data_IF_485188027796
#
_entry.id   IF_485188027796
#
_cell.length_a   1.000
_cell.length_b   1.000
_cell.length_c   1.000
_cell.angle_alpha   90.00
_cell.angle_beta   90.00
_cell.angle_gamma   90.00
#
_symmetry.space_group_name_H-M   'P 1'
#
loop_
_entity.id
_entity.type
_entity.pdbx_description
1 polymer ?
#
# COMPACT_ATOMS: atom_id res chain seq x y z
N UNK A 1 -3.34 37.75 -9.60
CA UNK A 1 -2.21 37.73 -8.68
C UNK A 1 -2.68 36.72 -8.14
N UNK A 2 -2.07 35.32 -8.05
CA UNK A 2 -1.94 34.69 -6.96
C UNK A 2 -0.83 34.92 -5.64
N UNK A 3 -0.79 35.66 -4.80
CA UNK A 3 0.03 35.69 -4.14
C UNK A 3 0.96 34.84 -3.74
N UNK A 4 2.57 35.64 -3.80
CA UNK A 4 3.33 34.90 -3.61
C UNK A 4 3.46 33.76 -2.18
N UNK A 5 3.75 32.49 -2.26
CA UNK A 5 3.47 31.64 -1.62
C UNK A 5 4.93 31.79 -0.25
N UNK A 6 4.84 32.59 0.54
CA UNK A 6 5.68 32.49 1.74
C UNK A 6 5.57 31.22 2.82
N UNK A 7 5.51 30.19 1.85
CA UNK A 7 5.46 28.82 2.67
C UNK A 7 7.54 28.34 2.91
N UNK A 8 7.25 27.71 4.39
CA UNK A 8 8.61 27.04 4.28
C UNK A 8 8.29 25.58 3.06
N UNK A 9 9.53 25.59 2.99
CA UNK A 9 9.32 23.70 2.20
C UNK A 9 9.03 22.70 2.59
N UNK A 10 8.07 21.58 1.98
CA UNK A 10 8.15 20.55 2.80
C UNK A 10 8.67 19.92 2.97
N UNK A 11 9.09 19.06 4.36
CA UNK A 11 9.86 17.99 4.63
C UNK A 11 10.19 17.20 3.82
N UNK A 12 11.79 16.66 3.87
CA UNK A 12 12.21 15.71 3.08
C UNK A 12 11.27 14.44 2.66
N UNK A 13 11.64 13.08 1.57
CA UNK A 13 10.43 11.94 1.79
C UNK A 13 10.92 11.29 2.80
N UNK A 14 9.95 10.77 3.39
CA UNK A 14 9.57 9.78 4.49
C UNK A 14 9.76 10.95 5.99
N UNK A 15 9.75 12.02 5.95
CA UNK A 15 9.67 12.37 7.09
C UNK A 15 8.80 13.77 7.10
N UNK A 16 8.42 14.13 8.46
CA UNK A 16 6.99 14.69 8.51
C UNK A 16 7.74 16.27 9.25
N UNK A 17 6.70 17.43 9.24
CA UNK A 17 7.22 18.99 9.51
C UNK A 17 5.96 19.41 10.17
N UNK A 18 6.07 20.82 10.63
CA UNK A 18 4.89 21.24 10.58
C UNK A 18 5.02 22.92 10.06
N UNK A 19 3.69 23.22 8.80
CA UNK A 19 4.13 24.47 8.09
C UNK A 19 2.70 25.20 8.56
N UNK A 20 2.80 26.84 9.47
CA UNK A 20 1.95 26.87 10.84
C UNK A 20 1.16 25.94 11.55
N UNK A 21 0.01 25.71 11.41
CA UNK A 21 -0.96 24.64 12.45
C UNK A 21 -1.45 23.29 11.87
N UNK A 22 -0.69 23.49 10.42
CA UNK A 22 -0.71 22.37 9.41
C UNK A 22 0.16 21.27 9.49
N UNK A 23 0.50 20.22 10.06
CA UNK A 23 1.31 18.87 10.20
C UNK A 23 1.19 18.23 8.87
N UNK A 24 2.47 18.20 8.11
CA UNK A 24 2.54 17.87 6.56
C UNK A 24 3.86 16.48 6.64
N UNK A 25 3.11 15.42 6.24
CA UNK A 25 4.18 14.11 6.00
C UNK A 25 4.48 13.93 4.97
N UNK A 26 5.64 14.03 3.66
CA UNK A 26 5.97 13.71 2.87
C UNK A 26 6.21 12.25 3.10
N UNK A 27 5.49 11.16 1.71
CA UNK A 27 5.93 10.11 1.27
C UNK A 27 6.82 9.78 1.23
N UNK A 28 7.56 8.40 1.78
CA UNK A 28 8.78 7.87 1.13
C UNK A 28 8.85 7.24 0.37
N UNK A 29 10.14 7.14 -0.42
CA UNK A 29 10.67 6.77 -1.96
C UNK A 29 9.12 5.17 -2.11
N UNK A 30 8.62 5.49 -3.02
CA UNK A 30 7.23 4.12 -3.71
C UNK A 30 6.19 4.24 -3.29
N UNK A 31 5.87 5.73 -2.19
CA UNK A 31 4.77 5.80 -1.74
C UNK A 31 3.40 6.57 -2.90
N UNK A 32 2.24 5.58 -2.44
CA UNK A 32 0.87 6.15 -3.16
C UNK A 32 0.49 7.69 -2.88
N UNK A 33 1.24 8.26 -2.45
CA UNK A 33 1.22 9.47 -1.83
C UNK A 33 2.38 10.46 -1.86
N UNK A 34 2.50 11.36 -2.02
CA UNK A 34 3.37 12.61 -2.19
C UNK A 34 3.32 13.16 -0.60
N UNK A 35 1.96 13.49 -0.44
CA UNK A 35 2.31 13.78 1.30
C UNK A 35 1.00 13.38 1.79
N UNK A 36 0.57 13.50 3.21
CA UNK A 36 -0.37 13.40 4.08
C UNK A 36 0.01 14.67 5.07
N UNK A 37 -1.28 15.43 5.02
CA UNK A 37 -1.65 16.83 5.55
C UNK A 37 -2.41 16.56 7.25
N UNK A 38 -2.74 16.43 7.77
CA UNK A 38 -3.67 16.70 8.72
C UNK A 38 -3.22 18.29 9.76
N UNK A 39 -4.44 19.02 9.97
CA UNK A 39 -4.78 20.24 10.48
C UNK A 39 -6.00 20.90 10.22
N UNK A 40 -6.29 22.27 10.24
CA UNK A 40 -7.69 22.87 10.19
C UNK A 40 -8.27 22.64 9.02
N UNK A 41 -9.78 22.37 8.64
CA UNK A 41 -10.61 22.08 7.19
C UNK A 41 -9.93 23.67 6.42
N UNK A 42 -9.66 24.13 6.82
CA UNK A 42 -9.92 25.70 6.23
C UNK A 42 -8.44 25.94 5.21
N UNK A 43 -7.42 25.66 6.64
CA UNK A 43 -6.00 25.40 5.88
C UNK A 43 -5.69 24.60 4.62
N UNK A 44 -6.17 23.47 5.15
CA UNK A 44 -6.48 22.46 4.56
C UNK A 44 -6.83 22.48 2.83
N UNK A 45 -8.45 23.19 2.93
CA UNK A 45 -9.09 23.34 1.58
C UNK A 45 -8.21 24.87 1.08
N UNK A 46 -7.19 25.73 1.40
CA UNK A 46 -6.29 26.39 1.04
C UNK A 46 -5.55 25.59 0.12
N UNK A 47 -4.65 24.53 0.47
CA UNK A 47 -3.90 24.30 0.02
C UNK A 47 -4.17 23.38 -1.31
N UNK A 48 -5.59 22.22 -1.12
CA UNK A 48 -6.04 21.68 -2.54
C UNK A 48 -6.19 23.07 -3.33
N UNK A 49 -6.67 24.30 -3.31
CA UNK A 49 -7.02 25.38 -4.27
C UNK A 49 -5.30 25.77 -4.76
N UNK A 50 -4.11 25.79 -4.15
CA UNK A 50 -3.21 25.69 -4.74
C UNK A 50 -2.59 24.75 -5.33
N UNK A 51 -2.83 23.43 -5.26
CA UNK A 51 -2.75 22.18 -5.47
C UNK A 51 -2.99 22.35 -7.68
N UNK A 52 -4.21 22.83 -7.49
CA UNK A 52 -5.19 22.91 -8.59
C UNK A 52 -4.42 24.39 -9.24
N UNK A 53 -4.54 24.95 -8.92
CA UNK A 53 -3.72 26.05 -9.75
C UNK A 53 -2.52 25.71 -10.13
N UNK A 54 -1.59 25.01 -9.32
CA UNK A 54 -0.43 24.67 -9.75
C UNK A 54 -0.20 23.43 -11.20
N UNK A 55 -1.23 22.90 -11.33
CA UNK A 55 -1.87 21.68 -12.39
C UNK A 55 -1.84 20.71 -11.64
N UNK A 56 -2.45 20.42 -10.30
CA UNK A 56 -3.10 19.29 -9.77
C UNK A 56 -4.24 18.91 -10.22
N UNK A 57 -4.95 17.67 -10.06
CA UNK A 57 -6.15 17.12 -9.55
C UNK A 57 -6.49 16.94 -8.55
N UNK A 58 -7.61 17.07 -7.77
CA UNK A 58 -8.26 16.22 -6.63
C UNK A 58 -9.11 15.42 -7.23
N UNK A 59 -8.57 14.56 -6.42
CA UNK A 59 -8.99 12.75 -6.54
C UNK A 59 -10.30 12.43 -5.63
N UNK A 60 -10.62 11.34 -5.24
CA UNK A 60 -12.02 11.11 -4.25
C UNK A 60 -11.58 10.05 -3.60
N UNK A 61 -11.56 9.48 -2.40
CA UNK A 61 -11.45 8.80 -1.33
C UNK A 61 -11.26 7.50 -2.62
N UNK A 62 -11.85 7.13 -3.60
CA UNK A 62 -11.22 5.71 -4.37
C UNK A 62 -10.37 5.69 -4.81
N UNK A 63 -9.61 6.93 -5.37
CA UNK A 63 -8.36 6.84 -5.71
C UNK A 63 -7.30 6.66 -5.21
N UNK A 64 -7.31 6.98 -3.88
CA UNK A 64 -6.33 6.33 -2.57
C UNK A 64 -6.50 5.09 -2.64
N UNK A 65 -7.85 4.50 -2.38
CA UNK A 65 -7.76 3.22 -2.37
C UNK A 65 -7.63 2.18 -3.55
N UNK A 66 -7.02 2.97 -4.87
CA UNK A 66 -7.08 2.29 -6.11
C UNK A 66 -5.32 2.60 -5.37
N UNK A 67 -4.65 3.53 -5.63
CA UNK A 67 -3.24 3.97 -6.07
C UNK A 67 -2.76 3.20 -4.50
N UNK A 68 -3.08 2.91 -3.45
CA UNK A 68 -2.38 2.30 -2.72
C UNK A 68 -2.36 0.70 -2.91
N UNK A 69 -3.33 -0.23 -3.68
CA UNK A 69 -3.23 -1.35 -4.44
C UNK A 69 -2.48 -1.50 -5.22
N UNK A 70 -2.42 -0.65 -5.95
CA UNK A 70 -1.44 -0.63 -7.29
C UNK A 70 -0.26 -0.38 -7.05
N UNK A 71 0.36 0.05 -5.68
CA UNK A 71 1.33 0.40 -5.09
C UNK A 71 1.78 -0.92 -3.98
N UNK A 72 1.01 -2.15 -3.81
CA UNK A 72 1.09 -3.16 -3.15
C UNK A 72 1.13 -2.81 -1.45
N UNK A 73 0.26 -1.33 -1.07
CA UNK A 73 0.45 -0.76 0.12
C UNK A 73 -0.45 -1.51 0.92
N UNK A 74 -0.45 -2.15 2.70
CA UNK A 74 -1.19 -2.40 3.08
C UNK A 74 -2.11 -1.72 3.99
N UNK A 75 -3.25 -1.65 4.38
CA UNK A 75 -3.85 -0.74 4.77
C UNK A 75 -4.42 -2.03 6.14
N UNK A 76 -4.62 -1.20 7.50
CA UNK A 76 -5.19 -1.68 8.79
C UNK A 76 -6.77 -1.90 8.56
N UNK A 77 -7.27 -3.22 8.52
CA UNK A 77 -8.44 -3.16 8.83
C UNK A 77 -9.11 -4.34 7.91
N UNK A 78 -7.75 -4.24 6.82
CA UNK A 78 -7.70 -4.98 5.30
C UNK A 78 -6.67 -6.26 5.27
N UNK A 79 -5.68 -5.63 4.99
CA UNK A 79 -4.16 -6.39 5.02
C UNK A 79 -3.53 -6.71 6.59
N UNK A 80 -3.61 -5.80 7.23
CA UNK A 80 -3.49 -5.79 8.52
C UNK A 80 -4.64 -6.67 9.54
N UNK A 81 -3.87 -6.87 10.27
CA UNK A 81 -5.21 -7.48 11.48
C UNK A 81 -4.10 -7.12 12.73
N UNK A 82 -4.83 -7.74 14.36
CA UNK A 82 -4.20 -7.80 15.73
C UNK A 82 -2.80 -8.61 15.46
N UNK A 83 -3.12 -10.06 14.83
CA UNK A 83 -2.41 -10.75 14.72
C UNK A 83 -0.79 -10.84 13.77
N UNK A 84 -1.19 -10.06 12.82
CA UNK A 84 -0.62 -9.93 11.73
C UNK A 84 1.16 -9.57 12.76
N UNK A 85 2.17 -10.38 11.95
CA UNK A 85 3.80 -9.51 12.41
C UNK A 85 3.60 -8.83 11.17
N UNK A 86 4.68 -7.73 11.03
CA UNK A 86 4.48 -6.67 9.96
C UNK A 86 5.51 -7.04 8.53
N UNK A 87 6.34 -8.14 8.80
CA UNK A 87 7.19 -8.81 8.00
C UNK A 87 5.97 -9.59 6.84
N UNK A 88 5.05 -9.87 7.34
CA UNK A 88 3.74 -10.31 6.61
C UNK A 88 2.63 -9.57 6.13
N UNK A 89 3.14 -8.47 6.05
CA UNK A 89 2.05 -7.27 5.44
C UNK A 89 3.04 -6.35 4.82
N UNK A 90 4.19 -6.78 4.28
CA UNK A 90 5.22 -6.18 3.67
C UNK A 90 5.97 -5.02 4.11
N UNK A 91 5.63 -4.48 5.85
CA UNK A 91 6.20 -3.30 6.29
C UNK A 91 7.74 -3.27 6.02
N UNK A 92 8.20 -4.22 6.20
CA UNK A 92 9.72 -4.19 6.03
C UNK A 92 10.33 -3.79 4.65
N UNK A 93 9.75 -4.05 3.47
CA UNK A 93 9.83 -4.07 2.25
C UNK A 93 9.40 -2.44 1.50
N UNK A 94 8.74 -1.67 2.30
CA UNK A 94 8.17 -0.62 1.93
C UNK A 94 8.32 0.57 3.48
N UNK A 95 9.49 0.45 3.84
CA UNK A 95 10.23 0.94 4.91
C UNK A 95 9.20 1.42 6.19
N UNK A 96 8.04 0.41 6.25
CA UNK A 96 7.40 0.72 7.45
C UNK A 96 8.37 0.36 8.87
N UNK A 97 9.35 -0.63 8.81
CA UNK A 97 10.08 -0.77 9.93
C UNK A 97 11.25 -0.04 10.06
N UNK A 98 12.08 0.24 10.95
CA UNK A 98 13.49 0.66 10.92
C UNK A 98 14.19 -0.23 12.19
N UNK A 99 15.20 -0.85 11.35
CA UNK A 99 15.91 -1.60 12.25
C UNK A 99 17.09 -1.12 13.09
N UNK A 100 17.12 0.36 12.50
CA UNK A 100 18.57 1.27 13.39
C UNK A 100 17.81 2.26 14.31
N UNK A 101 16.71 2.48 14.72
CA UNK A 101 15.72 3.34 15.67
C UNK A 101 16.15 2.68 16.96
N UNK A 102 16.19 3.33 18.22
CA UNK A 102 16.41 2.94 19.14
C UNK A 102 15.35 1.75 19.78
N UNK A 103 14.83 1.31 21.05
CA UNK A 103 13.83 0.31 21.37
C UNK A 103 12.31 0.20 21.15
N UNK A 104 11.53 -0.46 20.57
CA UNK A 104 9.95 -0.13 20.23
C UNK A 104 9.58 -0.96 20.64
N UNK A 105 8.10 -1.33 21.11
CA UNK A 105 7.43 -2.20 21.64
C UNK A 105 7.42 -3.43 20.53
N UNK A 106 7.69 -4.47 20.79
CA UNK A 106 7.60 -6.23 19.92
C UNK A 106 8.51 -5.88 19.19
N UNK A 107 9.57 -5.28 19.03
CA UNK A 107 10.88 -5.10 17.66
C UNK A 107 11.78 -6.83 18.43
N UNK A 108 11.42 -7.23 19.42
CA UNK A 108 12.44 -8.64 19.27
C UNK A 108 12.34 -9.16 18.69
N UNK A 109 10.75 -9.54 17.99
CA UNK A 109 10.17 -10.37 17.34
C UNK A 109 10.58 -10.06 15.65
N UNK A 110 10.17 -9.17 15.25
CA UNK A 110 10.56 -7.92 14.28
C UNK A 110 11.97 -8.62 13.75
N UNK A 111 12.87 -8.37 14.71
CA UNK A 111 14.35 -8.11 14.51
C UNK A 111 14.43 -9.83 14.08
N UNK A 112 14.45 -11.06 15.44
CA UNK A 112 14.42 -11.96 15.28
C UNK A 112 14.49 -12.81 14.08
N UNK A 113 13.21 -12.40 13.43
CA UNK A 113 12.38 -12.72 11.87
C UNK A 113 13.64 -11.67 11.23
N UNK A 114 13.96 -10.91 11.27
CA UNK A 114 14.62 -10.53 10.38
C UNK A 114 16.06 -11.17 9.90
N UNK A 115 16.66 -11.50 10.75
CA UNK A 115 17.98 -12.23 10.86
C UNK A 115 18.16 -13.51 10.83
N UNK A 116 16.52 -14.10 11.02
CA UNK A 116 17.14 -15.87 11.29
C UNK A 116 15.84 -16.46 11.32
N UNK A 117 14.59 -15.94 11.02
CA UNK A 117 13.58 -15.94 10.65
C UNK A 117 12.72 -16.13 9.87
N UNK A 118 11.58 -16.54 9.47
CA UNK A 118 10.68 -16.45 8.27
C UNK A 118 9.32 -16.20 8.85
N UNK A 119 8.36 -15.89 7.79
CA UNK A 119 6.95 -15.54 8.08
C UNK A 119 6.31 -17.03 7.34
N UNK A 120 5.11 -17.61 7.96
CA UNK A 120 4.64 -18.43 7.08
C UNK A 120 3.47 -17.83 5.86
N UNK A 121 3.23 -16.46 6.22
CA UNK A 121 2.27 -15.81 5.06
C UNK A 121 3.03 -14.62 4.44
N UNK A 122 2.59 -14.23 3.16
CA UNK A 122 2.99 -12.97 2.61
C UNK A 122 2.17 -12.15 1.92
N UNK A 123 1.76 -10.53 1.82
CA UNK A 123 1.41 -9.94 0.84
C UNK A 123 1.76 -10.23 -0.54
N UNK A 124 1.03 -10.35 -1.17
CA UNK A 124 1.48 -10.68 -2.57
C UNK A 124 0.37 -10.21 -3.43
N UNK A 125 1.17 -9.67 -4.75
CA UNK A 125 -0.09 -8.87 -5.81
C UNK A 125 -0.57 -10.29 -6.80
N UNK A 126 -2.31 -10.15 -7.22
CA UNK A 126 -2.38 -11.22 -7.99
C UNK A 126 -3.52 -11.01 -9.21
N UNK A 127 -3.05 -10.92 -9.82
CA UNK A 127 -3.59 -10.56 -11.18
C UNK A 127 -4.57 -11.51 -12.00
N UNK A 128 -5.95 -11.03 -11.90
CA UNK A 128 -7.23 -11.95 -11.88
C UNK A 128 -7.66 -11.45 -13.31
N UNK A 129 -8.08 -12.09 -14.66
CA UNK A 129 -8.76 -11.78 -15.90
C UNK A 129 -10.12 -11.47 -15.47
N UNK A 130 -10.64 -10.64 -15.91
CA UNK A 130 -12.15 -10.10 -15.25
C UNK A 130 -12.11 -8.86 -14.45
N UNK A 131 -13.60 -8.51 -13.83
CA UNK A 131 -13.97 -7.78 -12.74
C UNK A 131 -14.51 -7.86 -12.07
N UNK A 132 -15.08 -8.92 -11.82
CA UNK A 132 -15.56 -9.88 -10.21
C UNK A 132 -15.48 -9.94 -9.31
N UNK A 133 -16.15 -9.49 -8.40
CA UNK A 133 -15.50 -9.21 -7.26
C UNK A 133 -14.91 -9.98 -6.42
N UNK A 134 -13.60 -10.52 -5.68
CA UNK A 134 -12.76 -11.13 -4.88
C UNK A 134 -12.47 -11.55 -3.60
N UNK A 135 -12.96 -10.31 -2.80
CA UNK A 135 -12.72 -10.08 -1.73
C UNK A 135 -13.26 -11.11 -0.80
N UNK A 136 -12.35 -10.94 0.10
CA UNK A 136 -12.24 -12.22 1.51
C UNK A 136 -12.55 -13.55 0.56
N UNK A 137 -12.26 -13.93 -0.43
CA UNK A 137 -12.20 -15.18 -0.95
C UNK A 137 -11.31 -15.81 -1.01
N UNK A 138 -11.15 -17.49 -0.57
CA UNK A 138 -9.86 -18.40 -0.16
C UNK A 138 -9.36 -18.40 -1.70
N UNK A 139 -7.88 -18.17 -1.64
CA UNK A 139 -6.94 -18.43 -2.59
C UNK A 139 -6.51 -19.84 -2.71
N UNK A 140 -6.12 -20.37 -3.62
CA UNK A 140 -6.06 -22.16 -3.67
C UNK A 140 -4.95 -22.05 -4.87
N UNK A 141 -4.34 -23.01 -4.27
CA UNK A 141 -3.15 -23.72 -5.20
C UNK A 141 -3.14 -24.99 -5.31
N UNK A 142 -3.44 -25.54 -6.36
CA UNK A 142 -3.28 -27.43 -6.42
C UNK A 142 -4.31 -28.13 -5.60
N UNK A 143 -5.32 -27.40 -5.56
CA UNK A 143 -6.72 -28.19 -4.91
C UNK A 143 -6.60 -27.73 -3.50
N UNK A 144 -5.09 -26.74 -2.49
CA UNK A 144 -4.69 -26.45 -1.20
C UNK A 144 -5.39 -25.04 -1.08
N UNK A 145 -6.14 -24.88 -0.09
CA UNK A 145 -6.04 -23.38 0.51
C UNK A 145 -4.66 -22.96 1.07
N UNK A 146 -4.02 -21.69 0.12
CA UNK A 146 -2.99 -21.35 0.17
C UNK A 146 -2.81 -19.70 1.30
N UNK A 147 -4.26 -19.09 0.89
CA UNK A 147 -4.47 -17.96 1.38
C UNK A 147 -6.05 -16.62 1.43
N UNK A 148 -5.90 -15.79 1.33
CA UNK A 148 -7.07 -15.17 1.16
C UNK A 148 -7.35 -14.11 0.05
N UNK A 149 -8.30 -13.37 -0.45
CA UNK A 149 -7.42 -11.86 -1.09
C UNK A 149 -8.29 -10.89 -0.39
N UNK A 150 -7.29 -10.00 -0.21
CA UNK A 150 -7.63 -8.91 0.94
C UNK A 150 -8.40 -7.35 0.48
N UNK A 151 -7.68 -7.37 -0.66
CA UNK A 151 -8.14 -6.00 -1.45
C UNK A 151 -8.39 -6.23 -3.24
N UNK A 152 -9.23 -5.75 -3.33
CA UNK A 152 -9.05 -6.06 -4.97
C UNK A 152 -9.47 -4.65 -6.05
N UNK A 153 -9.08 -4.25 -6.87
CA UNK A 153 -9.01 -3.05 -7.76
C UNK A 153 -9.68 -3.58 -9.19
N UNK A 154 -10.44 -2.99 -9.81
CA UNK A 154 -10.97 -3.64 -11.38
C UNK A 154 -10.13 -2.08 -11.90
N UNK A 155 -9.00 -2.85 -13.13
CA UNK A 155 -8.93 -2.14 -14.31
C UNK A 155 -8.30 -2.57 -15.27
N UNK A 156 -9.26 -2.19 -16.75
CA UNK A 156 -9.02 -2.56 -17.50
C UNK A 156 -9.67 -3.97 -18.30
N UNK A 157 -10.84 -4.42 -17.50
CA UNK A 157 -11.14 -6.01 -17.75
C UNK A 157 -10.02 -7.01 -17.05
N UNK A 158 -9.26 -6.80 -15.93
CA UNK A 158 -8.60 -7.17 -15.11
C UNK A 158 -9.00 -6.98 -13.53
N UNK A 159 -8.76 -8.14 -12.67
CA UNK A 159 -8.65 -7.14 -11.19
C UNK A 159 -6.99 -7.33 -10.73
N UNK A 160 -6.78 -6.53 -10.26
CA UNK A 160 -5.56 -6.54 -9.50
C UNK A 160 -5.90 -6.64 -8.03
N UNK A 161 -5.17 -7.64 -7.22
CA UNK A 161 -5.69 -7.77 -5.90
C UNK A 161 -4.31 -8.02 -5.41
N UNK A 162 -4.56 -7.68 -3.71
CA UNK A 162 -3.59 -7.99 -2.55
C UNK A 162 -3.88 -9.06 -1.88
N UNK A 163 -3.19 -10.34 -1.98
CA UNK A 163 -3.45 -11.34 -1.24
C UNK A 163 -2.48 -11.80 -0.14
N UNK A 164 -2.97 -12.11 1.20
CA UNK A 164 -2.06 -12.72 2.10
C UNK A 164 -2.09 -14.49 2.00
N UNK A 165 -1.12 -14.72 1.01
CA UNK A 165 -0.53 -15.89 0.87
C UNK A 165 0.34 -17.24 1.65
N UNK A 166 0.54 -17.89 1.39
CA UNK A 166 1.27 -18.62 1.62
C UNK A 166 2.61 -18.21 1.59
N UNK A 167 3.88 -18.22 2.10
CA UNK A 167 5.17 -17.90 1.26
C UNK A 167 5.80 -18.83 0.64
N UNK A 168 5.52 -19.99 0.54
CA UNK A 168 5.98 -21.16 -0.47
C UNK A 168 5.59 -20.69 -1.91
N UNK A 169 4.34 -19.46 -2.07
CA UNK A 169 4.06 -19.56 -3.25
C UNK A 169 4.79 -18.58 -4.01
N UNK A 170 5.18 -18.74 -4.74
CA UNK A 170 6.21 -17.71 -5.75
C UNK A 170 5.17 -16.72 -7.04
N UNK A 171 5.67 -15.84 -7.13
CA UNK A 171 5.85 -15.26 -8.13
C UNK A 171 5.16 -15.94 -9.36
N UNK A 172 4.45 -15.52 -10.67
CA UNK A 172 4.38 -16.58 -11.68
C UNK A 172 3.30 -17.86 -11.51
N UNK A 173 3.33 -18.22 -10.02
CA UNK A 173 2.50 -18.97 -9.62
C UNK A 173 0.74 -18.46 -9.96
N UNK A 174 0.25 -19.27 -10.83
CA UNK A 174 -1.42 -19.90 -10.76
C UNK A 174 -2.38 -20.11 -9.47
N UNK A 175 -2.75 -19.32 -9.20
CA UNK A 175 -4.22 -19.78 -8.19
C UNK A 175 -5.48 -19.51 -8.40
N UNK A 176 -6.06 -20.27 -7.90
CA UNK A 176 -7.17 -19.91 -7.86
C UNK A 176 -8.32 -18.97 -6.92
N UNK A 177 -9.06 -17.80 -6.86
CA UNK A 177 -9.85 -17.78 -5.98
C UNK A 177 -11.65 -17.79 -6.88
N UNK A 178 -12.62 -18.62 -6.01
CA UNK A 178 -13.73 -18.90 -6.08
C UNK A 178 -13.53 -19.58 -7.62
N UNK A 179 -14.66 -19.45 -8.55
CA UNK A 179 -14.01 -19.71 -10.42
C UNK A 179 -12.99 -18.91 -10.73
N UNK A 180 -12.36 -18.04 -10.32
CA UNK A 180 -11.53 -17.53 -11.83
C UNK A 180 -9.83 -17.74 -10.63
N UNK A 181 -9.22 -17.86 -12.34
CA UNK A 181 -7.41 -18.22 -11.93
C UNK A 181 -7.24 -16.85 -12.18
N UNK A 182 -6.22 -17.08 -11.31
CA UNK A 182 -5.14 -15.73 -11.47
C UNK A 182 -3.61 -15.88 -11.33
N UNK A 183 -2.72 -14.73 -11.75
CA UNK A 183 -1.23 -14.51 -11.78
C UNK A 183 -0.97 -14.18 -10.28
N UNK A 184 -0.21 -14.99 -9.94
CA UNK A 184 1.08 -14.06 -8.37
C UNK A 184 2.24 -13.42 -9.19
N UNK A 185 1.70 -12.15 -8.87
CA UNK A 185 2.89 -11.25 -9.35
C UNK A 185 3.53 -10.62 -8.05
N UNK A 186 4.74 -9.78 -8.57
CA UNK A 186 5.21 -8.88 -7.43
C UNK A 186 4.95 -7.37 -7.73
N UNK A 187 4.82 -6.81 -6.32
CA UNK A 187 4.41 -5.45 -6.01
C UNK A 187 5.45 -4.61 -5.95
N UNK A 188 5.31 -3.33 -6.41
CA UNK A 188 4.34 -3.20 -6.99
C UNK A 188 3.24 -3.16 -8.09
N UNK A 189 2.49 -3.19 -8.75
CA UNK A 189 1.69 -3.50 -9.95
C UNK A 189 2.46 -2.67 -10.92
N UNK A 190 2.83 -1.44 -10.82
CA UNK A 190 3.46 -0.60 -12.05
C UNK A 190 3.99 -1.62 -12.75
N UNK A 191 5.05 -2.27 -12.09
CA UNK A 191 6.21 -3.13 -13.01
C UNK A 191 5.51 -4.13 -13.83
N UNK A 192 4.00 -4.31 -13.92
CA UNK A 192 2.98 -5.14 -14.69
C UNK A 192 2.12 -4.68 -15.18
N UNK A 193 1.65 -3.08 -15.31
CA UNK A 193 0.17 -2.66 -16.00
C UNK A 193 1.50 -1.94 -16.88
N UNK A 194 1.57 -1.63 -18.36
CA UNK A 194 1.71 -0.63 -19.33
C UNK A 194 1.65 0.24 -19.10
N UNK A 195 2.26 1.57 -19.10
CA UNK A 195 2.02 2.60 -18.91
C UNK A 195 1.48 3.20 -20.36
N UNK A 196 0.48 3.65 -19.86
CA UNK A 196 -0.46 3.85 -21.20
C UNK A 196 -0.25 5.56 -21.46
#
# INVERSE_FOLDING_TARGET
PVPAATGSAPPPPGQAGAVGTTLIGTGPTGAPFAALMVGETAEIAGMAIRFEAAGGTIGDPSDVAAQRVLAGWPTLGREIDDRMIPQEARLDQIGGISFTKGCYTGQETVVRIHHRGHVNRLLRGVVFPGEAPLIERRAMFGGKEIGVVRSALAVGGATLALATLRREVSDGARISAGEREGEVVALPFASVIPNE
#
